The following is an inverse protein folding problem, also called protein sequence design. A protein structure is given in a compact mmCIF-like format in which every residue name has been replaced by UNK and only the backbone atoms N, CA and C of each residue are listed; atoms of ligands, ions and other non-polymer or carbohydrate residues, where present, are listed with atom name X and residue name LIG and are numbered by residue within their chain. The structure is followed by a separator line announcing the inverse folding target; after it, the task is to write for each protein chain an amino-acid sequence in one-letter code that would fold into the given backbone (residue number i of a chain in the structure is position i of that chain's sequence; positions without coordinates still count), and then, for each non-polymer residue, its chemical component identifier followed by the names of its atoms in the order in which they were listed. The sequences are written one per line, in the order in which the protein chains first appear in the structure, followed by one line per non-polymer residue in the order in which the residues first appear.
data_IF_347857355943
#
_entry.id   IF_347857355943
#
_cell.length_a   1.000
_cell.length_b   1.000
_cell.length_c   1.000
_cell.angle_alpha   90.00
_cell.angle_beta   90.00
_cell.angle_gamma   90.00
#
_symmetry.space_group_name_H-M   'P 1'
#
loop_
_entity.id
_entity.type
_entity.pdbx_description
1 polymer ?
#
# COMPACT_ATOMS: atom_id res chain seq x y z
N UNK A 1 -35.05 13.54 -35.15
CA UNK A 1 -34.41 12.30 -34.58
C UNK A 1 -32.62 12.22 -34.76
N UNK A 2 -32.15 12.08 -36.11
CA UNK A 2 -30.46 12.32 -36.39
C UNK A 2 -30.09 12.94 -35.38
N UNK A 3 -29.86 14.29 -35.59
CA UNK A 3 -29.26 15.32 -34.41
C UNK A 3 -28.95 14.89 -33.11
N UNK A 4 -29.79 14.49 -32.01
CA UNK A 4 -29.64 13.85 -30.74
C UNK A 4 -28.66 12.03 -30.74
N UNK A 5 -28.71 11.92 -32.00
CA UNK A 5 -27.88 10.82 -31.82
C UNK A 5 -26.45 11.49 -32.01
N UNK A 6 -26.04 12.15 -32.73
CA UNK A 6 -24.77 12.97 -33.18
C UNK A 6 -24.47 13.30 -32.01
N UNK A 7 -24.59 14.43 -30.85
CA UNK A 7 -24.76 14.78 -29.77
C UNK A 7 -24.33 13.56 -29.01
N UNK A 8 -25.15 13.00 -28.98
CA UNK A 8 -24.77 11.43 -27.92
C UNK A 8 -23.41 11.01 -28.42
N UNK A 9 -23.31 10.79 -29.82
CA UNK A 9 -21.89 9.96 -30.34
C UNK A 9 -20.29 11.11 -29.69
N UNK A 10 -20.56 12.18 -29.92
CA UNK A 10 -19.73 13.28 -30.28
C UNK A 10 -19.10 13.38 -28.51
N UNK A 11 -20.20 13.21 -27.51
CA UNK A 11 -20.46 12.99 -26.03
C UNK A 11 -19.66 12.25 -25.82
N UNK A 12 -19.74 10.76 -26.01
CA UNK A 12 -18.71 9.75 -25.96
C UNK A 12 -17.45 9.48 -26.41
N UNK A 13 -17.43 9.99 -27.58
CA UNK A 13 -16.19 9.98 -27.92
C UNK A 13 -15.09 10.61 -27.22
N UNK A 14 -15.99 12.45 -26.88
CA UNK A 14 -14.63 13.53 -25.83
C UNK A 14 -14.38 12.52 -24.66
N UNK A 15 -15.67 11.76 -24.10
CA UNK A 15 -15.62 10.97 -22.66
C UNK A 15 -14.45 10.19 -22.67
N UNK A 16 -14.51 9.33 -23.68
CA UNK A 16 -13.60 8.27 -24.06
C UNK A 16 -12.05 8.47 -24.45
N UNK A 17 -11.81 10.19 -25.04
CA UNK A 17 -10.73 10.77 -25.42
C UNK A 17 -10.03 10.83 -23.80
N UNK A 18 -10.63 11.84 -23.15
CA UNK A 18 -10.30 12.11 -21.87
C UNK A 18 -9.60 10.86 -20.87
N UNK A 19 -10.94 9.84 -20.91
CA UNK A 19 -10.31 8.60 -19.93
C UNK A 19 -8.58 7.76 -20.48
N UNK A 20 -8.67 8.00 -21.92
CA UNK A 20 -7.70 7.43 -22.52
C UNK A 20 -6.45 8.26 -22.09
N UNK A 21 -6.29 9.23 -22.22
CA UNK A 21 -5.68 10.47 -22.03
C UNK A 21 -5.27 10.58 -20.70
N UNK A 22 -5.74 9.90 -19.99
CA UNK A 22 -5.56 9.86 -18.29
C UNK A 22 -5.06 8.87 -18.01
N UNK A 23 -5.14 8.14 -18.54
CA UNK A 23 -4.27 6.67 -18.29
C UNK A 23 -3.35 6.46 -18.88
N UNK A 24 -2.92 7.32 -19.98
CA UNK A 24 -2.22 7.40 -20.63
C UNK A 24 -0.57 8.31 -19.75
N UNK A 25 -1.37 9.27 -19.34
CA UNK A 25 -0.49 10.03 -18.44
C UNK A 25 -0.10 9.59 -17.28
N UNK A 26 -0.66 8.73 -16.71
CA UNK A 26 -0.50 8.42 -15.17
C UNK A 26 0.29 7.26 -15.36
N UNK A 27 -0.17 6.19 -16.35
CA UNK A 27 0.72 5.08 -16.62
C UNK A 27 1.99 5.21 -17.14
N UNK A 28 2.84 6.55 -18.11
CA UNK A 28 3.59 6.82 -18.41
C UNK A 28 4.39 7.61 -17.07
N UNK A 29 4.05 7.62 -16.23
CA UNK A 29 5.05 8.63 -15.21
C UNK A 29 5.23 7.50 -14.46
N UNK A 30 4.14 6.89 -14.24
CA UNK A 30 5.06 5.22 -13.23
C UNK A 30 5.71 4.27 -14.14
N UNK A 31 5.72 4.33 -15.17
CA UNK A 31 6.54 3.53 -16.29
C UNK A 31 8.01 4.37 -16.13
N UNK A 32 7.96 5.63 -15.93
CA UNK A 32 9.26 6.22 -16.15
C UNK A 32 9.95 6.48 -14.79
N UNK A 33 10.05 5.49 -13.73
CA UNK A 33 10.70 5.23 -12.65
C UNK A 33 11.39 3.92 -12.74
N UNK A 34 11.75 3.66 -13.76
CA UNK A 34 12.93 2.69 -14.07
C UNK A 34 14.22 2.80 -12.54
N UNK A 35 13.46 2.54 -11.60
CA UNK A 35 14.19 2.49 -10.43
C UNK A 35 15.69 2.31 -10.76
N UNK A 36 16.89 3.04 -10.43
CA UNK A 36 17.97 2.49 -10.73
C UNK A 36 18.03 1.83 -9.27
N UNK A 37 18.09 0.59 -9.64
CA UNK A 37 18.88 -0.15 -8.20
C UNK A 37 20.00 -0.38 -7.98
N UNK A 38 20.48 0.43 -6.23
CA UNK A 38 21.99 0.42 -6.01
C UNK A 38 22.77 -0.33 -6.48
N UNK A 39 23.45 -0.32 -7.16
CA UNK A 39 24.74 -1.25 -7.52
C UNK A 39 25.59 -1.12 -6.46
N UNK A 40 25.84 -2.11 -5.42
CA UNK A 40 27.11 -2.68 -4.63
C UNK A 40 27.73 -2.52 -5.18
N UNK A 41 28.70 -1.61 -5.05
CA UNK A 41 30.30 -1.52 -5.15
C UNK A 41 30.79 -2.71 -4.23
N UNK A 42 31.14 -4.11 -4.84
CA UNK A 42 31.87 -4.47 -3.89
C UNK A 42 33.16 -4.07 -3.69
N UNK A 43 33.33 -3.78 -2.24
CA UNK A 43 34.80 -3.48 -1.23
C UNK A 43 36.01 -5.05 -1.24
N UNK A 44 35.96 -5.19 -2.30
CA UNK A 44 37.70 -5.82 -1.91
C UNK A 44 38.47 -5.41 -1.20
N UNK A 45 38.10 -6.13 0.16
CA UNK A 45 38.94 -6.05 1.26
C UNK A 45 40.63 -7.37 0.48
N UNK A 46 41.02 -7.03 -0.29
CA UNK A 46 42.59 -8.18 -0.64
C UNK A 46 43.65 -6.72 -0.18
N UNK A 47 44.00 -7.12 0.94
CA UNK A 47 45.23 -7.04 1.50
C UNK A 47 46.06 -7.83 0.88
N UNK A 48 46.97 -7.88 0.73
CA UNK A 48 48.31 -8.06 0.11
C UNK A 48 48.64 -8.19 -1.42
N UNK A 49 49.60 -6.70 -1.62
CA UNK A 49 51.10 -6.96 -2.18
C UNK A 49 51.71 -5.77 -1.78
N UNK A 50 52.45 -5.81 -0.37
CA UNK A 50 53.49 -5.44 -0.12
C UNK A 50 54.21 -5.64 -1.21
N UNK A 51 54.62 -3.51 -1.46
CA UNK A 51 56.28 -3.36 -2.10
C UNK A 51 56.86 -2.59 -0.32
N UNK A 52 57.05 -3.72 0.04
CA UNK A 52 57.96 -3.41 1.71
C UNK A 52 59.16 -3.27 1.10
N UNK A 53 60.21 -1.87 1.04
CA UNK A 53 61.31 -2.10 1.37
C UNK A 53 62.09 -2.24 2.49
N UNK A 54 62.83 -2.95 2.33
CA UNK A 54 63.64 -2.99 3.43
C UNK A 54 63.37 -3.57 4.87
N UNK A 55 64.37 -4.90 5.36
CA UNK A 55 64.78 -5.11 6.94
C UNK A 55 63.63 -6.06 7.54
N UNK A 56 64.03 -7.32 7.21
CA UNK A 56 64.18 -8.05 9.04
C UNK A 56 63.44 -9.20 9.13
N UNK A 57 64.67 -10.47 9.17
CA UNK A 57 64.80 -11.68 10.41
C UNK A 57 63.84 -12.48 9.94
N UNK A 58 63.53 -14.00 9.69
CA UNK A 58 63.59 -15.31 10.69
C UNK A 58 61.60 -15.63 11.15
N UNK A 59 61.80 -16.91 10.88
CA UNK A 59 61.19 -17.50 11.46
C UNK A 59 59.86 -18.20 10.51
N UNK A 60 59.55 -19.42 9.62
CA UNK A 60 59.30 -20.53 9.97
C UNK A 60 58.21 -20.87 10.55
N UNK A 61 57.32 -21.95 9.63
CA UNK A 61 56.82 -23.33 10.00
C UNK A 61 55.05 -22.55 10.76
N UNK A 62 54.07 -23.66 10.36
CA UNK A 62 53.93 -24.83 10.84
C UNK A 62 52.87 -25.22 9.67
N UNK A 63 52.04 -26.86 9.41
CA UNK A 63 51.31 -27.17 8.58
C UNK A 63 50.09 -26.80 9.46
N UNK A 64 48.95 -27.28 9.23
CA UNK A 64 48.00 -28.63 9.26
C UNK A 64 47.07 -29.13 8.32
N UNK A 65 47.56 -30.40 7.47
CA UNK A 65 46.59 -31.31 6.86
C UNK A 65 45.48 -32.16 8.09
N UNK A 66 43.81 -32.12 7.62
CA UNK A 66 43.61 -33.43 8.06
C UNK A 66 42.15 -33.89 7.81
N UNK A 67 42.28 -34.28 6.37
CA UNK A 67 41.38 -35.73 6.27
C UNK A 67 40.04 -35.70 6.08
N UNK A 68 39.06 -36.09 4.56
CA UNK A 68 37.73 -36.23 4.27
C UNK A 68 37.88 -37.76 4.49
N UNK A 69 36.40 -38.02 5.26
CA UNK A 69 36.00 -39.17 4.57
C UNK A 69 34.67 -38.79 3.92
N UNK A 70 34.25 -40.02 2.30
CA UNK A 70 32.98 -39.94 1.93
C UNK A 70 32.66 -41.37 1.62
N UNK A 71 31.72 -41.91 1.18
CA UNK A 71 30.20 -41.72 0.99
C UNK A 71 29.50 -42.53 1.71
N UNK A 72 27.89 -42.52 1.73
CA UNK A 72 27.30 -43.56 0.86
C UNK A 72 25.62 -43.37 1.62
N UNK A 73 24.81 -43.62 1.11
CA UNK A 73 23.79 -43.21 0.09
C UNK A 73 22.31 -43.04 0.30
N UNK A 74 21.41 -42.18 -0.57
CA UNK A 74 20.14 -42.28 -0.30
C UNK A 74 19.44 -43.14 -0.95
N UNK A 75 17.93 -43.10 -0.75
CA UNK A 75 16.52 -42.80 -1.64
C UNK A 75 15.74 -42.07 -0.85
N UNK A 76 14.93 -41.35 -1.26
CA UNK A 76 13.57 -41.13 -1.49
C UNK A 76 12.55 -40.25 -0.82
N UNK A 77 12.12 -39.61 -1.48
CA UNK A 77 10.59 -38.83 -1.74
C UNK A 77 10.00 -38.35 -0.14
N UNK A 78 9.96 -36.97 -0.82
CA UNK A 78 8.64 -36.67 -0.94
C UNK A 78 8.36 -34.77 -1.35
N UNK A 79 7.52 -34.36 -2.22
CA UNK A 79 7.19 -33.50 -3.17
C UNK A 79 6.81 -32.16 -2.28
N UNK A 80 6.68 -30.87 -3.15
CA UNK A 80 5.89 -29.98 -2.60
C UNK A 80 4.91 -29.22 -1.93
N UNK A 81 4.70 -27.94 -2.05
CA UNK A 81 4.82 -26.94 -2.85
C UNK A 81 5.44 -25.67 -2.53
N UNK A 82 5.51 -24.84 -3.64
CA UNK A 82 5.96 -23.06 -3.19
C UNK A 82 4.59 -22.36 -3.30
N UNK A 83 4.10 -21.25 -2.80
CA UNK A 83 3.56 -20.10 -3.44
C UNK A 83 4.30 -19.39 -3.12
N UNK A 84 4.11 -18.41 -4.73
CA UNK A 84 4.00 -17.48 -4.90
C UNK A 84 2.89 -16.52 -4.71
N UNK A 85 3.43 -15.66 -3.96
CA UNK A 85 2.37 -14.68 -3.51
C UNK A 85 2.72 -12.90 -3.61
N UNK A 86 2.43 -12.30 -4.62
CA UNK A 86 2.97 -11.08 -4.79
C UNK A 86 2.06 -10.10 -3.92
N UNK A 87 1.93 -9.28 -3.31
CA UNK A 87 1.64 -8.05 -2.82
C UNK A 87 0.83 -7.73 -3.91
N UNK A 88 -0.27 -7.34 -3.50
CA UNK A 88 -0.91 -6.10 -4.39
C UNK A 88 -1.46 -5.13 -3.68
N UNK A 89 -0.79 -3.94 -3.82
CA UNK A 89 -0.76 -2.49 -3.18
C UNK A 89 -1.84 -1.68 -3.53
N UNK A 90 -2.93 -0.86 -3.14
CA UNK A 90 -4.09 0.15 -3.22
C UNK A 90 -3.37 0.95 -2.82
N UNK A 91 -3.47 2.29 -3.84
CA UNK A 91 -3.23 3.63 -4.26
C UNK A 91 -4.05 4.28 -3.85
N UNK A 92 -3.72 5.41 -2.76
CA UNK A 92 -5.19 6.36 -2.67
C UNK A 92 -5.34 7.97 -3.41
N UNK A 93 -5.85 7.86 -4.21
CA UNK A 93 -6.00 9.19 -4.60
C UNK A 93 -7.04 10.00 -4.38
N UNK A 94 -6.61 11.41 -3.96
CA UNK A 94 -7.66 12.14 -3.04
C UNK A 94 -8.19 12.97 -3.93
N UNK A 95 -9.69 12.91 -4.43
CA UNK A 95 -10.44 13.48 -5.09
C UNK A 95 -10.88 15.02 -3.74
N UNK A 96 -10.15 16.21 -4.69
CA UNK A 96 -10.78 17.63 -4.23
C UNK A 96 -11.86 17.68 -5.04
N UNK A 97 -12.79 18.16 -4.70
CA UNK A 97 -14.12 18.75 -4.56
C UNK A 97 -14.93 19.84 -3.84
N UNK A 98 -14.36 21.06 -4.26
CA UNK A 98 -14.91 22.49 -3.76
C UNK A 98 -16.36 23.10 -4.42
N UNK A 99 -17.05 23.99 -3.95
CA UNK A 99 -18.76 22.92 -3.78
C UNK A 99 -19.48 24.10 -4.54
N UNK A 100 -20.65 23.42 -4.87
CA UNK A 100 -22.17 24.35 -5.79
C UNK A 100 -23.30 23.66 -5.45
N UNK A 101 -23.99 24.46 -4.61
CA UNK A 101 -25.79 24.64 -4.57
C UNK A 101 -26.77 23.81 -5.01
N UNK A 102 -27.01 23.43 -3.61
CA UNK A 102 -28.76 22.73 -4.27
C UNK A 102 -29.08 21.38 -3.51
N UNK A 103 -30.14 20.59 -3.15
CA UNK A 103 -29.89 19.60 -2.31
C UNK A 103 -31.04 18.86 -3.61
N UNK A 104 -30.67 17.61 -3.93
CA UNK A 104 -31.36 16.70 -4.61
C UNK A 104 -32.03 15.42 -3.56
N UNK A 105 -32.95 15.42 -3.92
CA UNK A 105 -34.13 14.35 -3.25
C UNK A 105 -33.57 12.58 -2.83
N UNK A 106 -33.66 12.22 -2.44
CA UNK A 106 -32.83 10.41 -2.15
C UNK A 106 -32.92 10.09 -3.03
N UNK A 107 -32.45 9.12 -4.17
CA UNK A 107 -32.56 7.85 -4.42
C UNK A 107 -32.09 6.98 -3.47
N UNK A 108 -33.13 6.29 -3.23
CA UNK A 108 -33.15 5.09 -1.94
C UNK A 108 -32.69 3.76 -3.67
N UNK A 109 -31.39 3.84 -3.01
CA UNK A 109 -30.30 3.01 -3.85
C UNK A 109 -30.47 1.43 -2.55
N UNK A 110 -31.29 0.14 -3.38
CA UNK A 110 -31.32 -1.08 -2.30
C UNK A 110 -29.78 -1.56 -2.36
N UNK A 111 -29.53 -1.12 -0.99
CA UNK A 111 -28.43 -2.05 -0.22
C UNK A 111 -28.59 -3.81 0.24
N UNK A 112 -27.49 -3.78 -0.27
CA UNK A 112 -27.54 -5.55 -0.39
C UNK A 112 -27.40 -5.63 1.06
N UNK A 113 -28.36 -6.91 1.66
CA UNK A 113 -28.60 -6.91 3.27
C UNK A 113 -27.73 -7.40 4.16
N UNK A 114 -26.70 -6.68 3.94
CA UNK A 114 -24.99 -7.04 4.71
C UNK A 114 -26.22 -6.66 6.12
N UNK A 115 -25.79 -7.84 7.09
CA UNK A 115 -26.08 -7.64 8.65
C UNK A 115 -25.40 -6.66 9.00
N UNK A 116 -24.64 -5.57 8.58
CA UNK A 116 -23.79 -4.85 9.03
C UNK A 116 -24.57 -3.39 9.78
N UNK A 117 -23.82 -2.81 10.92
CA UNK A 117 -24.64 -2.10 11.53
C UNK A 117 -23.21 -0.96 11.11
N UNK A 118 -23.82 0.14 10.63
CA UNK A 118 -23.30 1.57 10.16
C UNK A 118 -23.22 2.39 12.05
N UNK A 119 -21.90 2.86 12.12
CA UNK A 119 -21.74 3.60 13.31
C UNK A 119 -20.86 4.91 12.80
N UNK A 120 -21.32 6.34 12.97
CA UNK A 120 -20.78 7.33 13.04
C UNK A 120 -19.91 7.63 14.02
N UNK A 121 -18.63 8.05 13.85
CA UNK A 121 -17.63 8.49 14.77
C UNK A 121 -17.34 10.21 14.52
N UNK A 122 -17.59 11.17 15.47
CA UNK A 122 -17.83 12.21 15.54
C UNK A 122 -16.10 12.74 16.22
N UNK A 123 -15.57 13.35 15.65
CA UNK A 123 -14.10 13.63 16.38
C UNK A 123 -13.71 15.38 15.97
N UNK A 124 -12.97 16.08 17.08
CA UNK A 124 -12.05 17.13 16.55
C UNK A 124 -11.92 17.50 15.30
N UNK A 125 -11.36 16.58 14.39
CA UNK A 125 -10.61 16.38 12.90
C UNK A 125 -11.75 16.21 12.05
N UNK A 126 -12.85 15.60 11.87
CA UNK A 126 -14.00 15.24 11.21
C UNK A 126 -14.58 14.17 11.75
N UNK A 127 -15.52 13.66 10.79
CA UNK A 127 -16.64 12.54 11.12
C UNK A 127 -16.28 11.27 9.54
N UNK A 128 -15.91 9.93 10.76
CA UNK A 128 -15.78 8.91 10.06
C UNK A 128 -16.91 7.83 10.33
N UNK A 129 -17.12 7.27 8.97
CA UNK A 129 -18.73 6.53 9.55
C UNK A 129 -18.03 4.72 9.04
N UNK A 130 -18.06 4.00 9.49
CA UNK A 130 -18.06 2.73 9.56
C UNK A 130 -19.04 1.49 9.29
N UNK A 131 -19.14 0.77 8.71
CA UNK A 131 -19.93 -0.53 8.68
C UNK A 131 -19.22 -1.15 9.26
N UNK A 132 -20.16 -1.48 10.18
CA UNK A 132 -18.85 -3.15 11.16
C UNK A 132 -20.34 -4.10 10.87
N UNK A 133 -19.22 -5.21 10.07
CA UNK A 133 -20.01 -6.41 10.46
C UNK A 133 -20.19 -7.61 11.31
N UNK A 134 -20.15 -8.65 11.92
CA UNK A 134 -19.86 -9.79 12.61
C UNK A 134 -18.18 -10.16 12.82
N UNK A 135 -17.57 -9.76 11.58
CA UNK A 135 -16.09 -9.98 11.76
C UNK A 135 -15.23 -9.55 10.75
N UNK A 136 -15.98 -8.40 10.28
CA UNK A 136 -15.19 -7.48 8.84
C UNK A 136 -15.97 -5.88 9.42
N UNK A 137 -15.21 -5.08 8.79
CA UNK A 137 -15.64 -3.66 8.86
C UNK A 137 -15.36 -2.99 7.46
N UNK A 138 -16.18 -2.23 6.84
CA UNK A 138 -16.17 -1.33 5.86
C UNK A 138 -16.17 0.37 6.11
N UNK A 139 -14.94 0.84 5.46
CA UNK A 139 -15.25 2.64 5.78
C UNK A 139 -16.34 2.88 4.76
N UNK A 140 -17.71 3.25 5.02
CA UNK A 140 -18.62 4.32 4.41
C UNK A 140 -18.28 5.57 3.90
N UNK A 141 -17.95 6.26 4.82
CA UNK A 141 -17.46 7.74 4.44
C UNK A 141 -16.77 8.03 5.89
N UNK A 142 -15.66 9.18 5.57
CA UNK A 142 -14.80 10.18 6.15
C UNK A 142 -14.47 11.37 5.67
N UNK A 143 -15.00 12.33 6.50
CA UNK A 143 -14.73 13.40 6.02
C UNK A 143 -14.48 14.68 7.11
N UNK A 144 -13.69 15.42 6.46
CA UNK A 144 -12.68 16.22 7.61
C UNK A 144 -13.61 17.65 7.88
N UNK A 145 -13.23 17.78 8.95
CA UNK A 145 -13.19 19.16 9.78
C UNK A 145 -12.55 20.44 8.81
N UNK A 146 -13.20 21.80 8.88
CA UNK A 146 -12.36 22.24 8.33
C UNK A 146 -11.11 23.28 8.69
N UNK A 147 -10.65 23.38 7.94
CA UNK A 147 -8.87 23.30 8.72
C UNK A 147 -8.13 21.79 8.81
N UNK A 148 -8.70 20.60 8.64
CA UNK A 148 -8.25 19.48 8.74
C UNK A 148 -8.24 18.64 7.52
N UNK A 149 -6.70 18.12 7.39
CA UNK A 149 -6.83 17.43 6.31
C UNK A 149 -6.56 15.84 6.70
N UNK A 150 -7.16 15.10 5.81
CA UNK A 150 -7.65 13.34 5.97
C UNK A 150 -6.64 12.37 5.24
N UNK A 151 -6.29 11.48 5.83
CA UNK A 151 -5.27 10.06 5.08
C UNK A 151 -6.12 9.10 5.79
N UNK A 152 -6.56 7.83 4.91
CA UNK A 152 -7.07 6.45 5.12
C UNK A 152 -6.11 5.67 4.65
N UNK A 153 -6.18 5.04 5.51
CA UNK A 153 -5.14 3.19 5.31
C UNK A 153 -5.92 2.37 5.65
N UNK A 154 -6.05 0.71 4.53
CA UNK A 154 -7.13 -0.11 4.76
C UNK A 154 -6.33 -1.22 4.56
N UNK A 155 -6.37 -2.11 5.08
CA UNK A 155 -6.36 -3.26 4.69
C UNK A 155 -6.83 -5.03 5.15
N UNK A 156 -6.67 -5.99 4.99
CA UNK A 156 -7.33 -7.03 5.00
C UNK A 156 -8.29 -7.28 6.60
N UNK A 157 -7.42 -6.52 7.79
CA UNK A 157 -8.19 -6.77 8.80
C UNK A 157 -7.79 -5.49 9.96
N UNK A 158 -7.87 -4.35 9.29
CA UNK A 158 -7.77 -2.88 9.85
C UNK A 158 -8.21 -1.93 9.04
N UNK A 159 -8.82 -0.26 9.28
CA UNK A 159 -9.15 0.27 8.73
C UNK A 159 -8.50 1.61 9.62
N UNK A 160 -7.14 2.70 9.00
CA UNK A 160 -7.19 3.38 10.04
C UNK A 160 -7.92 5.15 9.11
N UNK A 161 -8.19 6.06 9.69
CA UNK A 161 -8.38 7.12 8.98
C UNK A 161 -8.32 8.31 10.25
N UNK A 162 -7.13 9.20 9.60
CA UNK A 162 -6.33 10.13 10.66
C UNK A 162 -6.45 11.32 10.07
N UNK A 163 -7.07 12.25 10.94
CA UNK A 163 -7.11 13.95 10.82
C UNK A 163 -6.08 14.71 10.94
N UNK A 164 -5.52 15.54 10.31
CA UNK A 164 -4.39 16.64 10.57
C UNK A 164 -4.51 17.87 10.30
N UNK A 165 -4.38 18.66 11.63
CA UNK A 165 -4.53 19.76 11.06
C UNK A 165 -3.34 20.74 12.18
N UNK A 166 -2.94 21.20 11.25
CA UNK A 166 -1.08 21.86 11.95
C UNK A 166 -0.41 20.54 12.99
N UNK A 167 -0.22 20.69 14.05
CA UNK A 167 0.20 19.89 15.43
C UNK A 167 -0.71 19.05 15.57
N UNK A 168 -2.10 19.13 15.73
CA UNK A 168 -2.69 18.45 16.20
C UNK A 168 -3.36 17.15 15.03
N UNK A 169 -3.64 15.93 15.79
CA UNK A 169 -3.95 14.57 15.23
C UNK A 169 -4.56 13.82 15.87
N UNK A 170 -5.82 13.72 15.21
CA UNK A 170 -6.81 12.36 15.33
C UNK A 170 -6.83 11.26 14.84
N UNK A 171 -6.70 10.38 15.24
CA UNK A 171 -7.09 9.04 14.58
C UNK A 171 -7.99 8.00 15.07
N UNK A 172 -8.96 7.33 14.06
CA UNK A 172 -9.72 7.04 14.16
C UNK A 172 -9.36 5.28 13.60
N UNK A 173 -9.63 4.17 14.42
CA UNK A 173 -9.11 3.33 13.97
C UNK A 173 -9.73 1.94 14.43
N UNK A 174 -10.42 1.35 13.05
CA UNK A 174 -11.29 0.05 13.04
C UNK A 174 -9.88 -0.94 12.66
N UNK A 175 -10.70 -2.23 13.90
CA UNK A 175 -9.46 -3.01 13.93
C UNK A 175 -10.59 -4.26 14.28
N UNK A 176 -10.19 -5.37 13.70
CA UNK A 176 -10.60 -7.02 13.11
C UNK A 176 -9.90 -8.22 13.25
N UNK A 177 -8.88 -8.02 13.41
CA UNK A 177 -7.73 -9.03 13.55
C UNK A 177 -8.01 -10.41 14.57
N UNK A 178 -8.33 -9.34 16.19
CA UNK A 178 -8.55 -10.32 17.39
C UNK A 178 -10.17 -10.52 17.40
N UNK A 179 -11.29 -10.49 16.35
CA UNK A 179 -12.35 -10.67 16.62
C UNK A 179 -13.24 -10.14 16.15
N UNK A 180 -14.71 -9.53 16.19
CA UNK A 180 -15.70 -8.22 15.69
C UNK A 180 -14.81 -7.18 15.92
N UNK A 181 -15.33 -6.53 15.19
CA UNK A 181 -15.27 -5.05 14.68
C UNK A 181 -14.72 -4.03 15.84
N UNK A 182 -13.93 -3.44 16.19
CA UNK A 182 -13.84 -2.44 17.44
C UNK A 182 -13.28 -0.91 16.89
N UNK A 183 -13.95 0.02 17.60
CA UNK A 183 -12.89 1.17 17.03
C UNK A 183 -12.43 1.71 18.04
N UNK A 184 -11.24 2.44 17.80
CA UNK A 184 -10.40 3.10 19.14
C UNK A 184 -10.34 4.76 18.13
N UNK A 185 -10.40 5.80 18.92
CA UNK A 185 -9.97 6.71 18.91
C UNK A 185 -9.07 7.74 19.78
N UNK A 186 -7.98 8.39 19.21
CA UNK A 186 -7.08 8.50 19.83
C UNK A 186 -6.53 10.27 19.73
N UNK A 187 -6.39 11.11 20.11
CA UNK A 187 -5.75 12.46 20.02
C UNK A 187 -4.30 13.01 20.40
N UNK A 188 -3.68 13.24 19.41
CA UNK A 188 -1.88 13.50 19.98
C UNK A 188 -1.48 14.50 19.26
#
# INVERSE_FOLDING_TARGET
MRRGLVHVIAWLLATGAAVTLSWWGVHTVMAGTAYDAPRALPITAADASVREGDDGDAGESLASSTSRPSPSPSPSDSASPVPSGTPREPDPAPSRTAPSTSPPADPASPAPATSGRVRSYDTDGGRAVFDLGTSSASLVSATPGAGWSMQVWKTESWIRVEFTSGADRVSVFCTWHDGPPRVEIGSY
#
